data_IF_305315060514
#
_entry.id   IF_305315060514
#
_cell.length_a   1.000
_cell.length_b   1.000
_cell.length_c   1.000
_cell.angle_alpha   90.00
_cell.angle_beta   90.00
_cell.angle_gamma   90.00
#
_symmetry.space_group_name_H-M   'P 1'
#
loop_
_entity.id
_entity.type
_entity.pdbx_description
1 polymer ?
#
# COMPACT_ATOMS: atom_id res chain seq x y z
N UNK A 1 20.46 8.49 -57.96
CA UNK A 1 20.34 7.46 -56.54
C UNK A 1 19.64 8.01 -55.62
N UNK A 2 18.37 8.36 -55.25
CA UNK A 2 17.99 8.90 -54.20
C UNK A 2 17.19 7.92 -53.50
N UNK A 3 17.85 7.39 -52.65
CA UNK A 3 16.76 6.23 -51.60
C UNK A 3 17.09 6.43 -50.01
N UNK A 4 16.09 7.82 -50.22
CA UNK A 4 16.48 8.19 -48.76
C UNK A 4 14.95 8.51 -48.13
N UNK A 5 13.80 7.02 -48.63
CA UNK A 5 12.60 7.84 -47.80
C UNK A 5 11.93 6.87 -47.40
N UNK A 6 12.72 5.70 -46.40
CA UNK A 6 12.03 4.51 -45.32
C UNK A 6 12.50 4.60 -43.97
N UNK A 7 13.26 5.17 -43.69
CA UNK A 7 13.71 4.87 -42.31
C UNK A 7 12.93 5.92 -41.03
N UNK A 8 11.88 6.94 -41.94
CA UNK A 8 11.34 7.91 -40.52
C UNK A 8 9.71 7.16 -39.71
N UNK A 9 9.75 6.03 -40.12
CA UNK A 9 8.48 5.23 -39.90
C UNK A 9 8.50 4.45 -38.96
N UNK A 10 10.06 4.20 -38.40
CA UNK A 10 9.71 2.93 -37.39
C UNK A 10 10.37 3.56 -35.66
N UNK A 11 10.12 5.06 -35.62
CA UNK A 11 10.65 5.35 -34.18
C UNK A 11 9.48 5.76 -33.76
N UNK A 12 8.26 5.46 -34.10
CA UNK A 12 6.76 6.19 -33.04
C UNK A 12 6.52 5.17 -32.31
N UNK A 13 7.22 3.53 -32.31
CA UNK A 13 6.60 2.59 -31.65
C UNK A 13 6.56 2.52 -30.22
N UNK A 14 7.57 3.26 -29.38
CA UNK A 14 8.22 2.84 -27.91
C UNK A 14 7.93 3.46 -27.06
N UNK A 15 6.43 4.55 -27.05
CA UNK A 15 6.66 5.75 -25.97
C UNK A 15 5.31 5.22 -24.85
N UNK A 16 4.73 3.90 -24.87
CA UNK A 16 3.50 4.10 -24.11
C UNK A 16 3.45 2.68 -23.15
N UNK A 17 4.28 2.05 -22.34
CA UNK A 17 4.13 0.99 -21.14
C UNK A 17 4.48 2.02 -20.03
N UNK A 18 3.86 2.93 -19.66
CA UNK A 18 4.13 3.39 -18.20
C UNK A 18 3.40 2.54 -17.15
N UNK A 19 3.62 1.48 -16.52
CA UNK A 19 3.28 1.04 -15.59
C UNK A 19 2.71 2.02 -14.52
N UNK A 20 1.45 2.66 -14.45
CA UNK A 20 0.55 3.51 -13.49
C UNK A 20 0.58 2.81 -11.95
N UNK A 21 1.54 3.58 -11.75
CA UNK A 21 2.06 3.30 -9.99
C UNK A 21 0.35 4.06 -9.26
N UNK A 22 -0.86 3.56 -8.57
CA UNK A 22 -1.69 4.09 -8.18
C UNK A 22 -1.48 4.63 -6.89
N UNK A 23 -0.82 5.42 -6.63
CA UNK A 23 -1.34 5.81 -5.25
C UNK A 23 -2.44 6.58 -4.06
N UNK A 24 -2.93 5.55 -3.21
CA UNK A 24 -4.75 5.99 -2.59
C UNK A 24 -3.87 6.71 -2.01
N UNK A 25 -4.62 7.93 -1.26
CA UNK A 25 -4.34 9.28 -0.33
C UNK A 25 -5.76 9.29 0.12
N UNK A 26 -5.85 9.59 1.37
CA UNK A 26 -7.08 10.16 2.29
C UNK A 26 -6.96 11.82 2.13
N UNK A 27 -8.56 12.25 1.34
CA UNK A 27 -8.89 13.56 1.30
C UNK A 27 -8.96 14.14 2.51
N UNK A 28 -8.75 15.38 2.32
CA UNK A 28 -9.32 15.93 4.05
C UNK A 28 -9.45 17.30 3.95
N UNK A 29 -10.72 17.90 3.22
CA UNK A 29 -11.03 18.79 2.85
C UNK A 29 -9.74 19.69 1.68
N UNK A 30 -9.05 19.48 1.02
CA UNK A 30 -8.11 20.09 0.12
C UNK A 30 -7.16 19.70 0.03
N UNK A 31 -6.85 19.22 1.88
CA UNK A 31 -5.27 18.07 1.85
C UNK A 31 -5.34 17.09 1.78
N UNK A 32 -3.69 16.09 1.09
CA UNK A 32 -4.13 14.90 1.45
C UNK A 32 -3.18 13.98 2.40
N UNK A 33 -3.68 13.29 2.76
CA UNK A 33 -2.22 12.19 3.49
C UNK A 33 -2.26 11.08 3.14
N UNK A 34 -1.08 10.13 2.80
CA UNK A 34 -0.96 9.36 2.02
C UNK A 34 0.36 8.42 3.02
N UNK A 35 0.90 8.03 2.27
CA UNK A 35 1.83 6.59 2.47
C UNK A 35 2.76 7.23 3.02
N UNK A 36 3.58 6.84 3.96
CA UNK A 36 4.24 7.22 4.83
C UNK A 36 4.31 8.47 5.92
N UNK A 37 3.26 9.27 5.90
CA UNK A 37 2.35 10.52 6.80
C UNK A 37 2.69 9.67 8.07
N UNK A 38 3.26 10.40 9.50
CA UNK A 38 2.76 10.25 10.60
C UNK A 38 1.41 10.28 10.97
N UNK A 39 0.67 9.07 12.03
CA UNK A 39 -0.34 9.75 12.94
C UNK A 39 -0.33 10.63 13.40
N UNK A 40 0.17 11.86 13.87
CA UNK A 40 0.09 12.77 14.22
C UNK A 40 -0.35 13.79 12.60
N UNK A 41 0.90 13.68 11.93
CA UNK A 41 0.12 14.53 10.50
C UNK A 41 -0.90 14.12 9.98
N UNK A 42 -1.24 12.79 10.21
CA UNK A 42 -2.85 12.69 9.68
C UNK A 42 -4.17 13.17 10.66
N UNK A 43 -3.90 13.03 11.80
CA UNK A 43 -4.72 13.91 12.55
C UNK A 43 -4.88 15.12 12.20
N UNK A 44 -3.75 16.06 12.29
CA UNK A 44 -3.38 17.40 11.84
C UNK A 44 -4.45 17.84 11.03
N UNK A 45 -4.34 17.05 9.83
CA UNK A 45 -4.53 17.65 8.95
C UNK A 45 -6.26 16.81 8.47
N UNK A 46 -6.57 16.27 9.19
CA UNK A 46 -7.86 15.24 8.73
C UNK A 46 -9.17 14.99 10.16
N UNK A 47 -8.11 15.67 11.43
CA UNK A 47 -8.73 15.40 12.89
C UNK A 47 -8.57 14.34 12.73
N UNK A 48 -9.44 14.04 13.99
CA UNK A 48 -10.14 12.32 14.86
C UNK A 48 -10.66 11.61 13.90
N UNK A 49 -9.94 10.28 13.64
CA UNK A 49 -10.83 9.39 13.46
C UNK A 49 -12.40 8.93 14.32
N UNK A 50 -12.82 8.28 13.06
CA UNK A 50 -14.46 7.77 14.11
C UNK A 50 -14.14 6.14 14.88
N UNK A 51 -13.14 5.67 14.16
CA UNK A 51 -12.80 4.25 14.72
C UNK A 51 -11.23 4.01 14.88
N UNK A 52 -10.15 3.33 15.80
CA UNK A 52 -9.29 2.92 15.86
C UNK A 52 -9.16 1.45 16.44
N UNK A 53 -8.77 0.62 15.29
CA UNK A 53 -8.59 -0.34 15.54
C UNK A 53 -7.22 -1.28 15.30
N UNK A 54 -6.92 -2.03 16.14
CA UNK A 54 -5.39 -2.93 16.50
C UNK A 54 -5.83 -4.35 15.68
N UNK A 55 -5.36 -4.28 14.25
CA UNK A 55 -5.32 -5.53 13.40
C UNK A 55 -3.84 -6.27 13.37
N UNK A 56 -4.18 -7.62 13.40
CA UNK A 56 -3.28 -8.45 13.04
C UNK A 56 -3.24 -8.22 11.01
N UNK A 57 -2.06 -8.25 10.71
CA UNK A 57 -1.84 -8.01 9.46
C UNK A 57 -0.65 -9.49 9.12
N UNK A 58 -1.46 -10.83 8.45
CA UNK A 58 -0.56 -11.77 8.25
C UNK A 58 0.63 -11.37 7.11
N UNK A 59 2.03 -11.52 7.32
CA UNK A 59 2.71 -11.80 6.37
C UNK A 59 4.04 -12.75 6.61
N UNK A 60 4.57 -12.87 5.06
CA UNK A 60 5.09 -13.94 5.37
C UNK A 60 6.01 -13.89 5.94
N UNK A 61 6.97 -14.87 6.02
CA UNK A 61 8.54 -14.93 6.48
C UNK A 61 9.04 -16.20 6.74
N UNK A 62 10.87 -16.00 6.03
CA UNK A 62 10.68 -17.18 6.41
C UNK A 62 11.67 -17.37 7.11
N UNK A 63 11.77 -18.93 8.17
CA UNK A 63 12.28 -19.52 9.27
C UNK A 63 13.04 -20.64 8.79
N UNK A 64 14.11 -20.31 9.62
CA UNK A 64 14.79 -21.78 9.23
C UNK A 64 14.58 -22.77 10.03
N UNK A 65 14.22 -24.22 10.15
CA UNK A 65 13.95 -25.43 11.03
C UNK A 65 14.90 -26.52 10.82
N UNK A 66 15.69 -26.67 12.25
CA UNK A 66 16.69 -27.55 11.78
C UNK A 66 16.30 -28.78 11.11
N UNK A 67 17.65 -29.35 10.68
CA UNK A 67 17.01 -31.21 10.42
C UNK A 67 16.78 -31.70 11.54
N UNK A 68 15.96 -32.56 11.07
CA UNK A 68 15.75 -33.80 11.92
C UNK A 68 16.93 -34.99 12.07
N UNK A 69 17.76 -34.71 10.53
CA UNK A 69 18.61 -35.86 10.80
C UNK A 69 19.95 -35.22 11.04
N UNK A 70 20.75 -35.68 11.92
CA UNK A 70 21.87 -35.37 12.64
C UNK A 70 22.84 -34.89 11.09
N UNK A 71 23.30 -33.50 11.15
CA UNK A 71 24.64 -33.24 10.24
C UNK A 71 23.46 -33.03 8.61
N UNK A 72 22.69 -32.92 8.59
CA UNK A 72 21.60 -32.18 7.95
C UNK A 72 21.60 -31.00 7.43
N UNK A 73 21.27 -30.45 6.59
CA UNK A 73 21.29 -29.08 6.53
C UNK A 73 19.33 -28.60 7.26
N UNK A 74 19.66 -27.12 7.41
CA UNK A 74 18.41 -26.71 7.99
C UNK A 74 17.72 -26.47 6.79
N UNK A 75 15.89 -26.77 6.43
CA UNK A 75 15.29 -26.76 5.78
C UNK A 75 14.74 -25.02 6.07
N UNK A 76 14.25 -24.41 4.51
CA UNK A 76 13.42 -23.10 4.82
C UNK A 76 12.11 -23.09 4.45
N UNK A 77 11.40 -22.43 5.64
CA UNK A 77 9.84 -22.36 5.67
C UNK A 77 9.30 -21.23 5.69
N UNK A 78 8.07 -21.52 4.91
CA UNK A 78 7.50 -19.79 4.97
C UNK A 78 6.40 -20.37 6.00
N UNK A 79 6.28 -19.13 6.77
CA UNK A 79 4.93 -18.89 7.73
C UNK A 79 4.49 -17.87 7.54
N UNK A 80 3.13 -17.83 8.12
CA UNK A 80 2.27 -16.57 8.06
C UNK A 80 2.12 -15.96 9.44
N UNK A 81 3.33 -14.78 9.90
CA UNK A 81 3.11 -14.16 11.10
C UNK A 81 2.88 -13.06 11.05
N UNK A 82 1.53 -12.84 12.15
CA UNK A 82 0.80 -11.84 12.98
C UNK A 82 1.35 -10.25 12.94
N UNK A 83 1.69 -9.69 11.75
CA UNK A 83 2.36 -7.84 12.19
C UNK A 83 1.09 -7.27 12.83
N UNK A 84 1.49 -6.74 14.00
CA UNK A 84 0.45 -5.71 14.80
C UNK A 84 0.53 -4.44 14.04
N UNK A 85 -0.67 -3.67 13.38
CA UNK A 85 -1.03 -2.83 13.05
C UNK A 85 -2.22 -2.07 13.77
N UNK A 86 -2.52 -0.91 12.75
CA UNK A 86 -3.62 -0.25 13.29
C UNK A 86 -3.96 0.31 12.28
N UNK A 87 -5.85 0.12 11.67
CA UNK A 87 -6.78 0.91 10.86
C UNK A 87 -7.19 1.64 11.85
N UNK A 88 -7.69 2.98 11.32
CA UNK A 88 -8.14 3.74 11.38
C UNK A 88 -8.97 4.23 10.24
N UNK A 89 -10.41 4.48 10.98
CA UNK A 89 -11.60 4.59 10.15
C UNK A 89 -11.88 6.50 10.10
N UNK A 90 -12.03 6.83 9.04
CA UNK A 90 -12.20 8.20 8.33
C UNK A 90 -13.87 8.14 7.96
N UNK A 91 -14.89 8.89 8.27
CA UNK A 91 -15.73 9.15 7.62
C UNK A 91 -15.61 10.39 6.61
N UNK A 92 -16.13 10.46 5.75
CA UNK A 92 -15.98 11.30 4.65
C UNK A 92 -17.35 11.92 3.89
N UNK A 93 -18.01 11.24 5.09
CA UNK A 93 -19.95 12.62 4.86
C UNK A 93 -20.67 11.35 4.06
N UNK A 94 -22.21 11.40 4.00
CA UNK A 94 -22.37 10.52 3.46
C UNK A 94 -22.84 10.36 1.75
N UNK A 95 -23.02 9.05 1.20
CA UNK A 95 -22.89 8.85 -0.16
C UNK A 95 -20.99 8.79 -0.31
N UNK A 96 -20.41 9.15 0.40
CA UNK A 96 -18.98 8.88 0.20
C UNK A 96 -18.43 7.81 0.70
N UNK A 97 -17.19 6.72 0.26
CA UNK A 97 -16.93 5.59 0.64
C UNK A 97 -15.97 6.12 2.29
N UNK A 98 -15.97 5.60 3.32
CA UNK A 98 -15.31 5.61 4.91
C UNK A 98 -13.92 5.56 4.08
N UNK A 99 -12.82 6.32 4.56
CA UNK A 99 -11.72 5.80 4.44
C UNK A 99 -10.85 5.38 5.39
N UNK A 100 -10.08 4.29 5.34
CA UNK A 100 -9.26 3.42 6.40
C UNK A 100 -8.07 3.48 5.79
N UNK A 101 -7.27 3.72 7.02
CA UNK A 101 -5.47 4.22 7.06
C UNK A 101 -4.86 3.73 7.89
N UNK A 102 -4.13 2.71 7.50
CA UNK A 102 -3.52 1.37 7.96
C UNK A 102 -2.11 1.98 8.31
N UNK A 103 -1.60 2.00 9.75
CA UNK A 103 -0.29 2.45 10.00
C UNK A 103 0.51 1.53 10.29
N UNK A 104 1.54 1.31 10.52
CA UNK A 104 2.60 0.37 10.57
C UNK A 104 3.84 1.27 11.22
N UNK A 105 4.32 0.89 12.42
CA UNK A 105 5.22 1.60 13.11
C UNK A 105 5.31 3.35 13.22
N UNK A 106 4.15 3.65 13.61
CA UNK A 106 3.56 4.92 13.33
C UNK A 106 3.48 6.02 11.58
N UNK A 107 3.71 5.36 10.85
CA UNK A 107 3.50 5.90 9.54
C UNK A 107 2.07 5.12 8.97
N UNK A 108 1.75 5.33 7.81
CA UNK A 108 0.42 5.20 7.08
C UNK A 108 1.36 4.42 6.09
N UNK A 109 1.48 2.98 6.19
CA UNK A 109 1.57 1.85 5.40
C UNK A 109 1.02 1.62 3.71
N UNK A 110 -0.68 2.11 4.30
CA UNK A 110 -1.74 1.99 2.85
C UNK A 110 -2.87 3.06 3.74
N UNK A 111 -3.77 3.28 2.42
CA UNK A 111 -5.36 3.67 2.37
C UNK A 111 -6.16 3.43 1.65
N UNK A 112 -7.18 2.86 1.83
CA UNK A 112 -8.04 2.18 1.38
C UNK A 112 -9.60 2.62 1.57
N UNK A 113 -10.61 2.56 0.46
CA UNK A 113 -11.88 2.95 0.80
C UNK A 113 -12.43 1.76 1.66
N UNK A 114 -13.26 2.09 2.13
CA UNK A 114 -14.35 1.31 3.36
C UNK A 114 -15.46 0.83 3.00
N UNK A 115 -16.54 0.65 3.90
CA UNK A 115 -18.06 0.88 2.85
C UNK A 115 -18.41 1.83 3.00
N UNK A 116 -19.48 2.45 1.86
CA UNK A 116 -20.30 3.16 1.55
C UNK A 116 -21.00 4.05 2.94
N UNK A 117 -20.76 4.89 3.04
CA UNK A 117 -21.72 5.68 4.35
C UNK A 117 -23.04 5.73 3.54
N UNK A 118 -24.62 5.40 4.23
CA UNK A 118 -25.99 5.38 4.01
C UNK A 118 -26.44 7.05 4.21
#
# INVERSE_FOLDING_TARGET
MHTFATSALLLLAAATFGAGASAQSLSCGGRLSGVGDSRFSVVQRCGEPVSRDFVCVPRPQVVWIPSQYPGGPPQQVVTQQCVPMEDWTYDRGEGNFLGIVRFFNGAVESVRDGEKVR
#
